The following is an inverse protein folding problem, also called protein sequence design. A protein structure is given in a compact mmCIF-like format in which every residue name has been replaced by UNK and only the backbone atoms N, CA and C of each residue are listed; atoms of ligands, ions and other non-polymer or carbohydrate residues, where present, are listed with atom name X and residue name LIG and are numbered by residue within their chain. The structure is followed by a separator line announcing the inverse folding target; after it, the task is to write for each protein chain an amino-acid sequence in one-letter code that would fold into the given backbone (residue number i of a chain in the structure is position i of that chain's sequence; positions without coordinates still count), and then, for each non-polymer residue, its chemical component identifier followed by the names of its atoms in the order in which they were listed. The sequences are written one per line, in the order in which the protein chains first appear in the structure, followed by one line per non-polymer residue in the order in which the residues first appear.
data_IF_244750220557
#
_entry.id   IF_244750220557
#
_cell.length_a   1.000
_cell.length_b   1.000
_cell.length_c   1.000
_cell.angle_alpha   90.00
_cell.angle_beta   90.00
_cell.angle_gamma   90.00
#
_symmetry.space_group_name_H-M   'P 1'
#
loop_
_entity.id
_entity.type
_entity.pdbx_description
1 polymer ?
#
# COMPACT_ATOMS: atom_id res chain seq x y z
N UNK A 1 -7.22 -29.92 -18.99
CA UNK A 1 -8.17 -29.32 -18.34
C UNK A 1 -8.12 -27.42 -18.81
N UNK A 2 -9.10 -27.03 -18.92
CA UNK A 2 -9.07 -25.72 -19.37
C UNK A 2 -8.54 -25.17 -18.60
N UNK A 3 -7.70 -23.73 -18.03
CA UNK A 3 -6.88 -23.02 -17.15
C UNK A 3 -7.01 -21.78 -17.09
N UNK A 4 -8.18 -21.32 -17.78
CA UNK A 4 -8.77 -20.12 -17.52
C UNK A 4 -10.15 -19.54 -18.77
N UNK A 5 -11.36 -18.95 -18.28
CA UNK A 5 -12.13 -18.57 -18.80
C UNK A 5 -12.49 -17.64 -19.87
N UNK A 6 -12.78 -17.56 -20.54
CA UNK A 6 -12.79 -16.02 -21.58
C UNK A 6 -14.33 -15.52 -21.34
N UNK A 7 -14.64 -14.14 -20.35
CA UNK A 7 -15.62 -13.73 -19.60
C UNK A 7 -15.78 -12.33 -20.66
N UNK A 8 -17.19 -12.49 -20.76
CA UNK A 8 -17.76 -11.10 -21.36
C UNK A 8 -18.09 -10.21 -20.75
N UNK A 9 -17.59 -8.92 -20.56
CA UNK A 9 -18.31 -8.28 -19.76
C UNK A 9 -18.69 -6.57 -20.30
N UNK A 10 -19.56 -6.34 -19.86
CA UNK A 10 -20.37 -5.14 -20.43
C UNK A 10 -20.16 -3.73 -19.48
N UNK A 11 -19.48 -3.26 -20.39
CA UNK A 11 -18.43 -1.75 -19.36
C UNK A 11 -18.82 -0.13 -20.94
N UNK A 12 -18.87 0.77 -20.06
CA UNK A 12 -19.67 2.42 -20.42
C UNK A 12 -18.22 2.50 -21.25
N UNK A 13 -18.13 2.87 -22.58
CA UNK A 13 -17.19 3.22 -23.77
C UNK A 13 -16.30 4.02 -22.76
N UNK A 14 -16.54 4.99 -22.09
CA UNK A 14 -16.01 5.91 -21.43
C UNK A 14 -14.79 5.15 -20.28
N UNK A 15 -15.26 4.39 -19.33
CA UNK A 15 -14.49 3.91 -18.97
C UNK A 15 -13.36 2.47 -19.51
N UNK A 16 -14.01 1.88 -21.05
CA UNK A 16 -13.20 0.89 -21.53
C UNK A 16 -11.88 1.71 -22.06
N UNK A 17 -12.14 2.86 -22.89
CA UNK A 17 -11.11 3.91 -22.68
C UNK A 17 -9.88 4.31 -21.73
N UNK A 18 -10.31 4.99 -20.50
CA UNK A 18 -9.89 5.33 -19.63
C UNK A 18 -8.94 3.92 -19.34
N UNK A 19 -9.41 2.65 -19.44
CA UNK A 19 -8.60 1.53 -18.58
C UNK A 19 -7.42 1.09 -20.13
N UNK A 20 -7.73 1.57 -21.41
CA UNK A 20 -6.97 0.84 -22.34
C UNK A 20 -5.80 2.42 -22.49
N UNK A 21 -6.47 3.44 -21.56
CA UNK A 21 -4.83 4.21 -21.71
C UNK A 21 -4.14 4.00 -20.64
N UNK A 22 -4.79 3.87 -19.19
CA UNK A 22 -3.84 3.20 -18.08
C UNK A 22 -2.96 1.92 -18.42
N UNK A 23 -3.43 0.91 -19.09
CA UNK A 23 -2.68 -0.12 -19.77
C UNK A 23 -1.85 0.27 -20.77
N UNK A 24 -1.82 1.00 -21.66
CA UNK A 24 -0.64 1.60 -22.30
C UNK A 24 0.53 2.57 -21.49
N UNK A 25 -0.04 3.48 -20.52
CA UNK A 25 0.55 4.38 -19.93
C UNK A 25 1.33 3.39 -18.54
N UNK A 26 1.09 2.42 -18.17
CA UNK A 26 1.69 0.86 -17.50
C UNK A 26 2.19 -0.10 -18.25
N UNK A 27 2.45 -0.02 -19.45
CA UNK A 27 3.10 -1.00 -20.26
C UNK A 27 2.51 -2.13 -19.90
N UNK A 28 1.30 -2.40 -19.73
CA UNK A 28 0.35 -3.75 -19.48
C UNK A 28 -0.54 -3.83 -20.51
N UNK A 29 -1.27 -4.82 -20.30
CA UNK A 29 -2.46 -5.82 -21.07
C UNK A 29 -3.51 -4.85 -20.54
N UNK A 30 -4.80 -4.58 -21.41
CA UNK A 30 -6.03 -4.82 -20.57
C UNK A 30 -6.16 -5.57 -19.98
N UNK A 31 -6.06 -7.11 -20.29
CA UNK A 31 -6.17 -8.50 -19.53
C UNK A 31 -5.32 -8.19 -17.93
N UNK A 32 -4.49 -8.18 -18.29
CA UNK A 32 -4.26 -8.11 -17.19
C UNK A 32 -4.04 -6.75 -16.00
N UNK A 33 -4.23 -5.54 -16.51
CA UNK A 33 -4.70 -4.78 -15.58
C UNK A 33 -6.22 -5.17 -15.06
N UNK A 34 -7.46 -5.53 -15.44
CA UNK A 34 -8.66 -6.39 -15.40
C UNK A 34 -8.25 -7.48 -14.28
N UNK A 35 -7.37 -8.37 -14.53
CA UNK A 35 -6.61 -9.43 -13.93
C UNK A 35 -6.41 -9.10 -12.67
N UNK A 36 -5.34 -8.32 -12.32
CA UNK A 36 -4.77 -7.05 -11.30
C UNK A 36 -6.23 -6.43 -10.52
N UNK A 37 -6.80 -5.92 -10.87
CA UNK A 37 -7.82 -5.28 -10.41
C UNK A 37 -8.96 -6.25 -9.48
N UNK A 38 -9.18 -7.33 -10.30
CA UNK A 38 -10.19 -8.42 -9.74
C UNK A 38 -9.29 -9.37 -8.72
N UNK A 39 -8.04 -9.26 -8.61
CA UNK A 39 -7.46 -10.29 -8.07
C UNK A 39 -7.05 -9.73 -6.74
N UNK A 40 -7.36 -7.81 -6.71
CA UNK A 40 -7.31 -6.55 -6.02
C UNK A 40 -8.40 -7.28 -4.96
N UNK A 41 -9.26 -7.08 -5.28
CA UNK A 41 -10.92 -6.58 -5.47
C UNK A 41 -10.99 -8.07 -4.72
N UNK A 42 -10.55 -9.24 -4.61
CA UNK A 42 -10.55 -10.71 -4.31
C UNK A 42 -10.56 -10.87 -3.05
N UNK A 43 -8.57 -10.38 -3.35
CA UNK A 43 -7.80 -10.22 -1.70
C UNK A 43 -9.33 -10.29 -0.57
N UNK A 44 -9.21 -11.10 0.34
CA UNK A 44 -9.86 -10.80 1.33
C UNK A 44 -8.92 -9.38 2.08
N UNK A 45 -9.31 -8.78 2.84
CA UNK A 45 -8.62 -7.90 3.35
C UNK A 45 -8.00 -8.19 4.92
N UNK A 46 -6.27 -8.30 4.04
CA UNK A 46 -5.42 -9.26 4.89
C UNK A 46 -6.12 -9.51 5.85
N UNK A 47 -6.72 -10.66 6.92
CA UNK A 47 -6.61 -10.66 8.27
C UNK A 47 -4.93 -10.35 8.55
N UNK A 48 -4.69 -8.92 8.17
CA UNK A 48 -3.15 -8.08 8.74
C UNK A 48 -3.21 -8.51 10.12
N UNK A 49 -3.00 -9.83 10.77
CA UNK A 49 -2.75 -10.02 11.94
C UNK A 49 -1.93 -8.93 12.63
N UNK A 50 -3.04 -8.25 13.49
CA UNK A 50 -2.57 -6.94 13.78
C UNK A 50 -1.10 -7.23 14.68
N UNK A 51 -0.07 -7.43 14.69
CA UNK A 51 1.47 -7.29 15.04
C UNK A 51 1.28 -6.90 16.97
N UNK A 52 0.64 -5.45 17.15
CA UNK A 52 0.53 -5.04 18.32
C UNK A 52 -1.00 -4.17 18.41
N UNK A 53 -1.53 -5.02 18.78
CA UNK A 53 -3.57 -4.70 19.34
C UNK A 53 -3.39 -3.27 20.08
N UNK A 54 -2.16 -3.21 20.97
CA UNK A 54 -1.99 -2.01 21.60
C UNK A 54 -1.86 -0.63 20.35
N UNK A 55 -0.64 -0.79 19.63
CA UNK A 55 -0.10 0.17 18.50
C UNK A 55 -1.26 1.00 17.53
N UNK A 56 -2.30 -0.60 17.29
CA UNK A 56 -2.50 -0.72 15.84
C UNK A 56 -4.52 -0.56 16.01
N UNK A 57 -5.06 -0.36 14.81
CA UNK A 57 -5.84 -1.09 14.52
C UNK A 57 -6.63 -1.14 13.27
N UNK A 58 -7.70 -2.13 12.76
CA UNK A 58 -7.95 -2.23 11.56
C UNK A 58 -8.91 -1.00 11.05
N UNK A 59 -8.32 -0.32 9.73
CA UNK A 59 -9.14 0.91 9.05
C UNK A 59 -9.87 0.33 8.22
N UNK A 60 -10.88 1.40 7.92
CA UNK A 60 -11.72 0.97 6.93
C UNK A 60 -11.83 -0.12 5.47
N UNK A 61 -10.67 0.08 5.14
CA UNK A 61 -9.66 -0.44 4.45
C UNK A 61 -9.34 -1.47 4.38
N UNK A 62 -9.37 -1.95 5.42
CA UNK A 62 -8.65 -3.39 5.73
C UNK A 62 -6.69 -3.11 6.15
N UNK A 63 -6.42 -1.62 6.37
CA UNK A 63 -4.98 -1.78 6.67
C UNK A 63 -5.02 -1.40 8.14
N UNK A 64 -3.57 -1.77 8.67
CA UNK A 64 -3.38 -1.17 10.16
C UNK A 64 -3.06 0.33 9.86
N UNK A 65 -3.54 1.05 10.87
CA UNK A 65 -3.51 2.66 11.38
C UNK A 65 -2.95 2.34 13.26
N UNK A 66 -2.65 3.93 12.99
CA UNK A 66 -1.57 3.66 14.26
C UNK A 66 -3.01 4.22 16.02
N UNK A 67 -3.35 4.09 16.52
CA UNK A 67 -4.16 4.57 17.43
C UNK A 67 -3.57 5.80 18.10
N UNK A 68 -4.62 6.86 17.68
CA UNK A 68 -4.51 8.23 18.56
C UNK A 68 -5.30 8.01 19.61
N UNK A 69 -4.96 8.46 20.39
CA UNK A 69 -5.66 9.16 21.57
C UNK A 69 -6.55 10.65 21.18
N UNK A 70 -7.24 10.33 21.94
CA UNK A 70 -8.27 11.83 21.35
C UNK A 70 -7.29 13.17 21.86
N UNK A 71 -7.16 14.12 20.87
CA UNK A 71 -6.27 15.05 20.95
C UNK A 71 -4.68 15.16 21.20
N UNK A 72 -4.26 14.39 20.24
CA UNK A 72 -2.84 13.16 20.36
C UNK A 72 -2.80 13.55 18.81
N UNK A 73 -2.05 14.93 18.56
CA UNK A 73 -1.47 15.77 17.27
C UNK A 73 -0.04 15.20 16.70
N UNK A 74 -0.02 14.89 15.68
CA UNK A 74 1.28 14.93 15.19
C UNK A 74 1.46 15.99 15.05
N UNK A 75 2.78 16.67 15.29
CA UNK A 75 3.12 18.16 15.07
C UNK A 75 4.38 18.32 13.82
N UNK A 76 4.64 18.83 13.28
CA UNK A 76 5.52 19.35 12.43
C UNK A 76 7.23 18.83 12.95
N UNK A 77 7.20 19.50 14.40
CA UNK A 77 8.24 19.78 15.32
C UNK A 77 8.45 18.28 15.91
N UNK A 78 7.43 17.08 15.97
CA UNK A 78 8.00 15.76 16.04
C UNK A 78 7.94 14.98 15.21
N UNK A 79 7.99 15.61 13.37
CA UNK A 79 8.05 14.69 12.55
C UNK A 79 10.09 15.10 12.44
N UNK A 80 10.41 16.34 12.39
CA UNK A 80 11.28 17.00 11.64
C UNK A 80 12.26 16.78 13.42
N UNK A 81 12.13 16.36 14.22
CA UNK A 81 12.96 15.50 15.29
C UNK A 81 13.16 13.93 15.30
N UNK A 82 12.40 13.41 14.90
CA UNK A 82 12.45 12.28 14.53
C UNK A 82 13.33 11.86 13.03
N UNK A 83 13.04 13.11 11.99
CA UNK A 83 14.04 13.13 11.07
C UNK A 83 15.35 13.11 11.02
N UNK A 84 16.15 13.99 12.56
CA UNK A 84 17.17 14.91 12.73
C UNK A 84 17.35 13.66 13.80
N UNK A 85 17.10 12.42 14.32
CA UNK A 85 17.12 11.64 15.05
C UNK A 85 17.81 10.61 14.11
N UNK A 86 17.04 9.80 13.12
CA UNK A 86 17.78 9.04 12.30
C UNK A 86 18.77 9.32 11.13
N UNK A 87 19.15 10.92 10.92
CA UNK A 87 20.34 11.37 10.38
C UNK A 87 21.72 11.34 11.24
N UNK A 88 21.40 11.34 12.49
CA UNK A 88 22.28 11.58 13.27
C UNK A 88 22.51 9.70 13.80
N UNK A 89 21.95 8.96 13.78
CA UNK A 89 21.99 7.69 13.97
C UNK A 89 22.89 7.06 13.03
N UNK A 90 22.03 7.52 11.53
CA UNK A 90 23.09 7.19 10.34
C UNK A 90 24.12 7.51 9.82
N UNK A 91 24.24 8.86 10.65
CA UNK A 91 25.67 9.21 10.69
C UNK A 91 26.63 8.81 11.54
N UNK A 92 26.83 8.21 12.70
CA UNK A 92 26.93 7.49 13.90
C UNK A 92 27.46 6.10 13.05
N UNK A 93 26.43 5.63 12.88
CA UNK A 93 26.47 4.16 11.96
C UNK A 93 27.74 4.57 10.75
N UNK A 94 27.83 5.54 10.18
CA UNK A 94 28.45 5.24 9.28
C UNK A 94 30.55 5.97 9.75
N UNK A 95 30.23 6.74 10.68
CA UNK A 95 31.64 6.65 11.72
C UNK A 95 32.11 5.64 12.70
N UNK A 96 31.09 4.79 12.94
CA UNK A 96 31.07 3.45 13.01
C UNK A 96 30.54 2.29 12.91
N UNK A 97 31.31 1.89 11.57
CA UNK A 97 30.95 0.48 11.25
C UNK A 97 30.94 -0.62 11.82
N UNK A 98 29.90 -1.48 12.30
CA UNK A 98 29.78 -2.65 12.71
C UNK A 98 30.64 -3.25 13.00
N UNK A 99 31.79 -3.90 13.37
CA UNK A 99 33.25 -4.11 13.66
C UNK A 99 32.54 -6.22 13.54
N UNK A 100 32.84 -6.82 12.27
CA UNK A 100 32.57 -8.12 11.81
C UNK A 100 33.30 -8.72 12.95
#
# INVERSE_FOLDING_TARGET
MITHMKTTLDLPDDLLMEAKTLAVRRKTTLKALVESALRRELRPAAEIANPDPQKFEVGPLGFLVLKREPGETITLNMVQAIQDQLEDEELQRAIHPPQA
#
